data_IF_938553006444
#
_entry.id   IF_938553006444
#
_cell.length_a   1.000
_cell.length_b   1.000
_cell.length_c   1.000
_cell.angle_alpha   90.00
_cell.angle_beta   90.00
_cell.angle_gamma   90.00
#
_symmetry.space_group_name_H-M   'P 1'
#
loop_
_entity.id
_entity.type
_entity.pdbx_description
1 polymer ?
#
# COMPACT_ATOMS: atom_id res chain seq x y z
N UNK A 1 30.99 -13.60 9.84
CA UNK A 1 30.69 -12.52 9.08
C UNK A 1 32.16 -11.76 9.51
N UNK A 2 32.89 -10.67 8.63
CA UNK A 2 33.93 -9.78 9.45
C UNK A 2 33.10 -8.47 10.19
N UNK A 3 32.00 -8.28 9.21
CA UNK A 3 31.11 -6.89 10.01
C UNK A 3 29.90 -7.22 10.86
N UNK A 4 29.57 -6.54 11.70
CA UNK A 4 28.51 -6.70 12.76
C UNK A 4 27.17 -5.93 12.34
N UNK A 5 26.76 -5.95 11.76
CA UNK A 5 25.31 -4.57 11.24
C UNK A 5 24.31 -4.67 12.21
N UNK A 6 24.02 -3.77 12.58
CA UNK A 6 22.77 -3.62 13.66
C UNK A 6 21.64 -3.48 12.98
N UNK A 7 21.79 -2.66 11.48
CA UNK A 7 20.66 -2.99 10.55
C UNK A 7 21.23 -3.42 9.43
N UNK A 8 20.38 -4.61 8.72
CA UNK A 8 20.78 -4.69 7.25
C UNK A 8 19.10 -4.71 6.22
N UNK A 9 20.07 -4.27 5.44
CA UNK A 9 18.86 -3.77 4.02
C UNK A 9 18.63 -4.80 3.14
N UNK A 10 17.36 -5.09 2.47
CA UNK A 10 17.74 -6.57 1.92
C UNK A 10 16.62 -6.45 0.38
N UNK A 11 17.58 -6.19 -0.38
CA UNK A 11 16.52 -6.14 -2.02
C UNK A 11 16.68 -7.38 -3.23
N UNK A 12 16.81 -8.20 -2.34
CA UNK A 12 16.59 -9.37 -3.40
C UNK A 12 15.53 -9.71 -3.95
N UNK A 13 15.66 -10.34 -5.44
CA UNK A 13 13.75 -11.00 -5.35
C UNK A 13 13.32 -11.65 -4.58
N UNK A 14 11.77 -11.57 -4.77
CA UNK A 14 10.87 -12.12 -3.70
C UNK A 14 10.91 -13.47 -3.62
N UNK A 15 11.91 -14.06 -4.53
CA UNK A 15 12.10 -16.01 -4.38
C UNK A 15 13.38 -16.37 -3.75
N UNK A 16 13.78 -15.46 -3.29
CA UNK A 16 15.27 -15.65 -2.71
C UNK A 16 14.83 -14.98 -0.93
N UNK A 17 13.88 -14.15 -0.73
CA UNK A 17 14.18 -13.28 0.08
C UNK A 17 13.89 -14.04 1.68
N UNK A 18 13.21 -14.94 1.25
CA UNK A 18 12.41 -15.48 2.33
C UNK A 18 13.91 -16.51 3.03
N UNK A 19 14.71 -17.03 2.45
CA UNK A 19 15.72 -17.56 3.11
C UNK A 19 16.81 -16.95 3.69
N UNK A 20 16.72 -15.63 2.78
CA UNK A 20 18.25 -14.38 3.35
C UNK A 20 18.03 -13.69 4.46
N UNK A 21 16.32 -13.37 4.57
CA UNK A 21 15.59 -12.97 6.03
C UNK A 21 16.00 -13.70 6.77
N UNK A 22 15.98 -14.80 6.82
CA UNK A 22 16.27 -15.47 7.88
C UNK A 22 17.52 -15.84 8.00
N UNK A 23 17.99 -16.36 7.42
CA UNK A 23 19.39 -16.76 7.71
C UNK A 23 20.06 -15.41 7.87
N UNK A 24 19.63 -14.04 7.78
CA UNK A 24 20.13 -12.75 8.33
C UNK A 24 19.75 -11.96 10.30
N UNK A 25 18.11 -12.88 10.44
CA UNK A 25 17.68 -12.93 11.51
C UNK A 25 18.42 -13.63 12.82
N UNK A 26 18.48 -14.91 12.29
CA UNK A 26 19.97 -15.76 12.81
C UNK A 26 20.82 -15.48 12.90
N UNK A 27 21.38 -14.79 12.20
CA UNK A 27 23.09 -14.11 12.30
C UNK A 27 22.60 -12.65 13.92
N UNK A 28 21.77 -12.58 13.79
CA UNK A 28 21.33 -12.02 15.31
C UNK A 28 21.95 -10.12 14.78
N UNK A 29 21.07 -9.37 13.91
CA UNK A 29 20.93 -8.37 13.67
C UNK A 29 19.43 -7.51 14.37
N UNK A 30 19.73 -6.44 14.34
CA UNK A 30 18.73 -5.99 15.29
C UNK A 30 17.24 -5.73 14.69
N UNK A 31 17.86 -5.61 13.45
CA UNK A 31 16.80 -4.98 12.31
C UNK A 31 16.70 -5.04 11.03
N UNK A 32 15.66 -5.70 10.12
CA UNK A 32 15.96 -5.65 8.96
C UNK A 32 15.34 -5.15 7.69
N UNK A 33 15.11 -4.38 7.24
CA UNK A 33 14.65 -3.82 6.41
C UNK A 33 14.47 -4.45 4.36
N UNK A 34 13.32 -5.07 4.11
CA UNK A 34 13.38 -5.60 3.17
C UNK A 34 12.07 -4.85 2.27
N UNK A 35 12.74 -5.14 1.09
CA UNK A 35 12.08 -4.58 -0.03
C UNK A 35 10.36 -5.50 -0.54
N UNK A 36 8.94 -5.14 -1.03
CA UNK A 36 8.40 -5.54 -1.76
C UNK A 36 8.44 -6.28 -2.91
N UNK A 37 7.36 -7.50 -2.99
CA UNK A 37 6.94 -8.00 -2.37
C UNK A 37 7.77 -8.71 -1.50
N UNK A 38 7.09 -9.05 0.14
CA UNK A 38 7.22 -9.33 1.35
C UNK A 38 8.28 -10.93 0.61
N UNK A 39 7.58 -11.64 0.30
CA UNK A 39 7.56 -12.92 -0.19
C UNK A 39 6.97 -13.85 -1.41
N UNK A 40 6.90 -14.87 -1.68
CA UNK A 40 5.72 -15.60 -2.71
C UNK A 40 4.68 -16.35 -1.86
N UNK A 41 4.79 -16.81 -0.99
CA UNK A 41 3.45 -17.41 -0.19
C UNK A 41 3.46 -17.20 1.07
N UNK A 42 2.34 -17.50 1.95
CA UNK A 42 1.86 -17.15 3.44
C UNK A 42 2.68 -18.06 3.98
N UNK A 43 3.12 -19.15 4.15
CA UNK A 43 4.53 -20.23 4.49
C UNK A 43 5.67 -19.15 4.67
N UNK A 44 6.22 -18.93 4.02
CA UNK A 44 7.46 -17.78 3.34
C UNK A 44 7.08 -16.56 4.63
N UNK A 45 6.14 -15.98 4.53
CA UNK A 45 5.64 -14.87 5.47
C UNK A 45 5.98 -15.45 7.05
N UNK A 46 5.12 -16.55 6.93
CA UNK A 46 5.18 -16.97 8.48
C UNK A 46 6.49 -17.26 9.02
N UNK A 47 7.33 -18.10 7.89
CA UNK A 47 8.90 -18.54 8.63
C UNK A 47 9.85 -17.48 8.40
N UNK A 48 9.63 -16.37 8.21
CA UNK A 48 10.35 -15.03 8.22
C UNK A 48 10.11 -14.21 9.48
N UNK A 49 8.40 -14.15 9.37
CA UNK A 49 8.01 -13.51 10.79
C UNK A 49 8.30 -14.23 12.63
N UNK A 50 8.59 -15.66 12.12
CA UNK A 50 8.86 -16.30 13.27
C UNK A 50 10.40 -16.65 13.23
N UNK A 51 10.97 -16.41 12.27
CA UNK A 51 12.67 -16.48 12.50
C UNK A 51 12.95 -15.34 13.19
N UNK A 52 13.02 -13.80 12.77
CA UNK A 52 13.03 -12.45 13.53
C UNK A 52 12.26 -12.79 14.38
N UNK A 53 11.16 -13.33 15.01
CA UNK A 53 10.90 -13.34 16.53
C UNK A 53 11.21 -13.93 17.25
N UNK A 54 12.31 -15.01 16.84
CA UNK A 54 13.01 -15.83 17.50
C UNK A 54 14.42 -15.39 18.03
N UNK A 55 15.20 -14.82 17.13
CA UNK A 55 15.93 -13.52 17.31
C UNK A 55 15.85 -12.48 17.90
N UNK A 56 15.11 -12.03 18.48
CA UNK A 56 14.27 -10.37 18.65
C UNK A 56 14.78 -9.57 17.63
N UNK A 57 14.33 -9.94 16.17
CA UNK A 57 14.74 -8.79 15.35
C UNK A 57 13.84 -8.29 14.79
N UNK A 58 13.69 -7.06 14.34
CA UNK A 58 12.61 -6.44 14.11
C UNK A 58 12.61 -6.61 12.46
N UNK A 59 11.21 -6.89 11.93
CA UNK A 59 11.62 -7.02 10.20
C UNK A 59 10.26 -5.86 9.94
N UNK A 60 10.45 -5.16 8.73
CA UNK A 60 10.08 -3.92 8.09
C UNK A 60 10.06 -4.60 6.67
N UNK A 61 8.84 -4.23 5.77
CA UNK A 61 8.67 -3.80 4.20
C UNK A 61 8.86 -3.17 4.39
N UNK A 62 9.27 -2.51 3.18
CA UNK A 62 9.44 -1.39 2.43
C UNK A 62 7.77 -0.57 1.39
N UNK A 63 6.85 -0.87 1.99
CA UNK A 63 5.71 0.17 1.38
C UNK A 63 5.71 1.61 1.81
N UNK A 64 6.80 1.95 0.88
CA UNK A 64 7.40 3.20 0.85
C UNK A 64 6.21 4.47 0.42
N UNK A 65 5.32 3.84 -0.07
CA UNK A 65 3.96 4.42 -0.32
C UNK A 65 2.89 4.94 0.93
N UNK A 66 3.44 4.76 2.08
CA UNK A 66 2.79 5.14 2.97
C UNK A 66 3.45 5.87 4.01
N UNK A 67 4.61 5.84 4.21
CA UNK A 67 5.17 7.04 4.14
C UNK A 67 5.77 8.70 3.59
N UNK A 68 4.73 8.65 2.19
CA UNK A 68 4.81 9.41 1.43
C UNK A 68 3.93 11.01 2.42
N UNK A 69 5.29 11.58 1.92
CA UNK A 69 4.50 13.25 2.87
C UNK A 69 2.77 13.39 2.28
N UNK A 70 2.44 13.61 0.55
CA UNK A 70 1.32 13.50 -0.12
C UNK A 70 0.13 12.82 0.26
N UNK A 71 0.48 11.15 0.64
CA UNK A 71 -0.55 10.24 1.03
C UNK A 71 -1.10 10.53 2.74
N UNK A 72 0.60 10.98 3.60
CA UNK A 72 -0.09 11.42 4.77
C UNK A 72 -0.95 12.52 4.91
N UNK A 73 -0.95 13.75 3.87
CA UNK A 73 -1.53 15.14 3.86
C UNK A 73 -2.92 14.33 3.35
N UNK A 74 -2.91 13.67 2.55
CA UNK A 74 -4.45 12.93 2.00
C UNK A 74 -5.31 12.31 3.47
N UNK A 75 -4.48 11.63 4.02
CA UNK A 75 -5.17 10.93 5.34
C UNK A 75 -5.94 11.88 5.96
N UNK A 76 -4.54 12.89 6.58
CA UNK A 76 -4.72 13.94 7.46
C UNK A 76 -6.11 14.37 6.80
N UNK A 77 -6.43 15.09 5.61
CA UNK A 77 -7.07 15.67 4.93
C UNK A 77 -8.62 14.91 5.03
N UNK A 78 -8.45 13.52 5.12
CA UNK A 78 -9.88 12.88 5.69
C UNK A 78 -10.35 12.68 6.85
N UNK A 79 -9.27 12.75 7.76
CA UNK A 79 -9.59 12.69 8.95
C UNK A 79 -10.02 14.13 9.59
N UNK A 80 -9.72 15.10 9.25
CA UNK A 80 -10.33 16.24 9.14
C UNK A 80 -11.66 16.88 8.69
N UNK A 81 -12.23 15.61 8.18
CA UNK A 81 -13.46 15.85 6.96
C UNK A 81 -13.96 16.57 5.86
N UNK A 82 -12.66 16.74 5.09
CA UNK A 82 -12.46 17.22 4.33
C UNK A 82 -13.44 17.50 2.80
N UNK A 83 -13.60 15.68 2.83
CA UNK A 83 -14.80 14.85 2.19
C UNK A 83 -15.72 14.61 2.36
N UNK A 84 -16.11 14.77 4.24
CA UNK A 84 -17.46 13.89 4.33
C UNK A 84 -16.89 12.90 5.32
N UNK A 85 -17.90 12.83 5.24
CA UNK A 85 -18.06 10.72 5.84
C UNK A 85 -16.77 9.64 4.36
N UNK A 86 -15.67 9.17 4.90
CA UNK A 86 -15.05 9.04 3.82
C UNK A 86 -15.61 7.17 3.77
N UNK A 87 -15.85 6.42 2.78
CA UNK A 87 -16.80 5.20 2.45
C UNK A 87 -15.55 4.41 1.19
N UNK A 88 -15.10 5.16 0.53
CA UNK A 88 -14.26 3.76 -0.37
C UNK A 88 -12.59 4.38 -0.92
N UNK A 89 -12.52 3.41 -1.67
CA UNK A 89 -10.75 3.92 -2.54
C UNK A 89 -10.83 3.39 -3.83
N UNK A 90 -10.91 3.92 -4.94
CA UNK A 90 -11.07 3.10 -6.34
C UNK A 90 -9.66 3.79 -6.90
N UNK A 91 -8.80 2.15 -7.44
CA UNK A 91 -7.53 2.42 -7.99
C UNK A 91 -7.41 1.73 -9.44
N UNK A 92 -7.09 2.52 -10.38
CA UNK A 92 -6.57 2.21 -11.51
C UNK A 92 -5.64 1.76 -11.47
N UNK A 93 -4.66 0.87 -12.31
CA UNK A 93 -3.21 0.70 -11.96
C UNK A 93 -3.42 -0.75 -13.11
N UNK A 94 -2.26 -0.38 -14.66
CA UNK A 94 -2.25 -1.79 -15.43
C UNK A 94 -0.69 -2.45 -14.86
N UNK A 95 -0.72 -2.85 -13.28
CA UNK A 95 0.37 -3.65 -13.42
C UNK A 95 -0.35 -5.05 -12.40
N UNK A 96 0.51 -5.76 -12.69
CA UNK A 96 0.52 -7.31 -11.57
C UNK A 96 0.00 -7.46 -10.02
N UNK A 97 -0.58 -7.92 -9.76
CA UNK A 97 -1.10 -8.03 -8.30
C UNK A 97 0.18 -8.24 -7.18
N UNK A 98 0.87 -8.97 -7.66
CA UNK A 98 1.76 -8.98 -6.03
C UNK A 98 2.63 -7.69 -6.72
N UNK A 99 3.22 -7.67 -7.68
CA UNK A 99 4.48 -6.06 -7.57
C UNK A 99 4.40 -4.78 -7.39
N UNK A 100 2.99 -4.88 -8.38
CA UNK A 100 2.34 -3.19 -8.71
C UNK A 100 1.80 -2.93 -7.49
N UNK A 101 0.56 -3.70 -7.02
CA UNK A 101 -0.59 -3.90 -6.44
C UNK A 101 -0.05 -3.86 -5.15
N UNK A 102 1.20 -4.29 -4.44
CA UNK A 102 1.65 -4.43 -3.02
C UNK A 102 1.18 -2.85 -2.40
N UNK A 103 1.71 -2.10 -3.13
CA UNK A 103 1.40 -0.77 -2.57
C UNK A 103 0.39 0.11 -2.68
N UNK A 104 -0.41 -0.70 -3.47
CA UNK A 104 -2.27 -0.28 -3.69
C UNK A 104 -2.23 -0.53 -2.38
N UNK A 105 -2.48 -1.87 -2.35
CA UNK A 105 -2.74 -2.92 -0.80
C UNK A 105 -2.72 -2.39 -0.10
N UNK A 106 -1.41 -1.95 0.47
CA UNK A 106 -0.36 -1.29 1.61
C UNK A 106 -1.41 -0.04 2.33
N UNK A 107 -1.88 0.89 0.76
CA UNK A 107 -2.38 1.85 1.48
C UNK A 107 -3.34 1.82 1.38
N UNK A 108 -4.56 0.76 0.84
CA UNK A 108 -5.84 0.16 1.09
C UNK A 108 -5.72 0.05 2.65
N UNK A 109 -5.09 -0.77 3.02
CA UNK A 109 -4.70 -1.36 4.34
C UNK A 109 -4.82 -0.04 5.51
N UNK A 110 -3.70 0.99 5.19
CA UNK A 110 -3.85 1.99 5.96
C UNK A 110 -4.90 2.93 5.74
N UNK A 111 -5.16 3.41 4.41
CA UNK A 111 -6.49 4.71 4.64
C UNK A 111 -7.86 3.65 5.50
N UNK A 112 -8.13 2.55 5.11
CA UNK A 112 -9.18 1.73 5.76
C UNK A 112 -9.01 1.49 7.39
N UNK A 113 -7.95 1.37 7.59
CA UNK A 113 -7.86 1.25 9.28
C UNK A 113 -8.01 0.18 9.86
N UNK A 114 -8.60 -0.86 9.16
CA UNK A 114 -9.63 -2.08 9.77
C UNK A 114 -8.93 -3.13 9.10
N UNK A 115 -9.61 -4.07 9.43
CA UNK A 115 -9.36 -5.77 8.47
C UNK A 115 -10.03 -5.90 7.79
N UNK A 116 -9.40 -6.60 6.75
CA UNK A 116 -10.42 -7.03 5.73
C UNK A 116 -11.48 -8.02 5.82
N UNK A 117 -12.46 -7.88 5.41
CA UNK A 117 -13.56 -8.44 6.19
C UNK A 117 -14.00 -9.87 4.95
N UNK A 118 -14.10 -9.30 3.59
CA UNK A 118 -14.56 -10.00 2.59
C UNK A 118 -13.38 -9.80 1.40
N UNK A 119 -13.31 -10.63 -0.15
CA UNK A 119 -12.61 -9.98 -0.96
C UNK A 119 -13.58 -10.64 -2.18
N UNK A 120 -14.00 -10.11 -3.14
CA UNK A 120 -14.42 -10.48 -4.25
C UNK A 120 -13.42 -9.71 -5.19
N UNK A 121 -13.17 -11.05 -6.23
CA UNK A 121 -11.87 -10.79 -7.32
C UNK A 121 -12.32 -11.56 -8.52
N UNK A 122 -12.32 -11.19 -9.83
CA UNK A 122 -12.05 -11.13 -10.56
C UNK A 122 -10.86 -11.81 -11.48
N UNK A 123 -10.75 -12.47 -12.44
CA UNK A 123 -9.13 -12.55 -13.15
C UNK A 123 -9.15 -13.04 -14.76
N UNK A 124 -8.44 -12.82 -15.80
CA UNK A 124 -8.45 -12.47 -17.19
C UNK A 124 -8.68 -13.65 -17.71
N UNK A 125 -7.85 -15.16 -17.02
CA UNK A 125 -8.41 -16.42 -17.68
C UNK A 125 -8.38 -17.23 -16.46
N UNK A 126 -9.04 -18.53 -16.42
CA UNK A 126 -8.88 -19.08 -15.44
C UNK A 126 -7.52 -20.30 -15.68
N UNK A 127 -6.99 -20.16 -16.53
CA UNK A 127 -5.49 -20.49 -16.98
C UNK A 127 -4.64 -19.69 -16.24
N UNK A 128 -4.40 -18.17 -16.35
CA UNK A 128 -3.66 -16.92 -15.44
C UNK A 128 -3.90 -17.39 -14.26
N UNK A 129 -5.40 -17.64 -13.81
CA UNK A 129 -5.46 -17.82 -12.04
C UNK A 129 -4.73 -19.15 -11.43
N UNK A 130 -4.89 -20.48 -12.45
CA UNK A 130 -4.25 -21.80 -12.36
C UNK A 130 -2.69 -21.89 -11.93
N UNK A 131 -1.80 -20.54 -12.61
CA UNK A 131 -0.55 -20.62 -13.07
C UNK A 131 0.05 -19.78 -11.75
N UNK A 132 1.69 -19.80 -12.03
CA UNK A 132 2.40 -19.75 -11.10
C UNK A 132 2.76 -17.98 -11.36
N UNK A 133 2.06 -17.56 -12.15
CA UNK A 133 2.91 -15.74 -12.60
C UNK A 133 2.03 -15.00 -11.33
N UNK A 134 2.95 -13.77 -11.57
CA UNK A 134 2.07 -12.66 -10.92
C UNK A 134 0.84 -12.07 -11.81
N UNK A 135 0.02 -12.59 -11.12
CA UNK A 135 -1.56 -12.31 -11.87
C UNK A 135 -1.82 -11.16 -12.24
N UNK A 136 -2.59 -10.54 -13.68
CA UNK A 136 -3.44 -9.50 -13.37
C UNK A 136 -4.98 -9.94 -13.29
N UNK A 137 -5.47 -8.77 -12.37
CA UNK A 137 -6.66 -8.41 -11.82
C UNK A 137 -7.51 -7.54 -11.71
N UNK A 138 -8.99 -7.73 -11.32
CA UNK A 138 -9.80 -6.86 -10.46
C UNK A 138 -10.27 -7.23 -9.45
N UNK A 139 -11.08 -6.38 -8.24
CA UNK A 139 -11.34 -7.01 -7.49
C UNK A 139 -11.89 -5.37 -6.44
N UNK A 140 -13.35 -6.10 -5.60
CA UNK A 140 -13.08 -5.45 -4.65
C UNK A 140 -12.93 -6.30 -2.56
N UNK A 141 -12.29 -5.18 -2.08
CA UNK A 141 -12.40 -5.33 -0.60
C UNK A 141 -13.35 -4.42 -0.38
N UNK A 142 -14.16 -5.31 0.63
CA UNK A 142 -14.80 -4.42 1.89
C UNK A 142 -13.81 -4.88 3.24
N UNK A 143 -13.89 -3.72 4.03
CA UNK A 143 -13.43 -4.20 5.44
C UNK A 143 -14.52 -3.87 6.43
N UNK A 144 -14.10 -4.86 7.78
CA UNK A 144 -15.01 -4.75 8.91
C UNK A 144 -15.98 -3.14 9.17
N UNK A 145 -15.00 -1.89 9.13
CA UNK A 145 -15.67 -0.75 9.38
C UNK A 145 -16.62 -0.21 8.46
N UNK A 146 -16.68 -1.78 7.15
CA UNK A 146 -17.96 -1.28 6.08
C UNK A 146 -17.25 -0.31 4.86
N UNK A 147 -15.69 0.25 4.90
CA UNK A 147 -15.54 0.16 3.75
C UNK A 147 -14.98 -0.44 2.78
N UNK A 148 -14.88 0.38 1.61
CA UNK A 148 -14.81 -0.81 0.09
C UNK A 148 -13.50 -0.05 -0.29
N UNK A 149 -12.75 -1.14 -1.36
CA UNK A 149 -11.77 -0.40 -1.97
C UNK A 149 -12.18 -1.44 -3.46
N UNK A 150 -11.57 -0.56 -4.02
CA UNK A 150 -11.83 -1.01 -5.96
C UNK A 150 -10.34 -1.17 -6.26
N UNK A 151 -10.26 -1.96 -6.64
CA UNK A 151 -8.59 -2.65 -7.53
C UNK A 151 -9.16 -2.65 -8.85
N UNK A 152 -9.37 -2.22 -9.99
CA UNK A 152 -9.04 -2.34 -11.71
C UNK A 152 -7.72 -2.04 -12.02
N UNK A 153 -7.44 -3.39 -13.23
CA UNK A 153 -6.32 -3.25 -13.82
C UNK A 153 -6.46 -2.43 -15.29
N UNK A 154 -5.47 -1.61 -15.50
CA UNK A 154 -5.61 -0.56 -16.84
C UNK A 154 -5.06 0.61 -16.53
N UNK A 155 -4.00 1.57 -17.42
CA UNK A 155 -3.39 3.00 -16.87
C UNK A 155 -2.28 3.27 -15.85
N UNK A 156 -2.10 4.49 -15.85
CA UNK A 156 -0.97 4.47 -14.47
C UNK A 156 -1.60 4.45 -13.37
N UNK A 157 -1.21 4.46 -12.29
CA UNK A 157 -1.21 4.54 -10.39
C UNK A 157 -2.24 5.65 -10.70
N UNK A 158 -3.26 5.62 -10.34
CA UNK A 158 -4.61 6.68 -10.03
C UNK A 158 -5.22 5.83 -8.87
N UNK A 159 -5.46 6.69 -7.52
CA UNK A 159 -6.68 6.41 -6.74
C UNK A 159 -6.83 7.51 -6.49
N UNK A 160 -8.54 7.11 -6.54
CA UNK A 160 -9.67 8.04 -5.92
C UNK A 160 -9.92 7.61 -4.22
N UNK A 161 -9.50 8.55 -3.08
CA UNK A 161 -10.52 8.74 -1.88
C UNK A 161 -11.68 9.34 -2.08
N UNK A 162 -12.91 8.83 -1.76
CA UNK A 162 -14.54 8.87 -2.29
C UNK A 162 -14.80 9.29 -0.55
N UNK A 163 -15.44 10.16 -0.28
CA UNK A 163 -16.50 10.71 0.85
C UNK A 163 -17.86 11.16 0.45
N UNK A 164 -19.08 11.75 1.67
CA UNK A 164 -19.60 11.54 0.99
C UNK A 164 -20.01 13.30 0.55
N UNK A 165 -18.47 13.94 0.58
CA UNK A 165 -18.85 15.46 0.49
C UNK A 165 -18.06 16.10 -0.46
N UNK A 166 -17.17 15.00 -1.06
CA UNK A 166 -16.14 15.05 -2.32
C UNK A 166 -15.18 13.70 -2.11
N UNK A 167 -14.20 14.24 -2.76
CA UNK A 167 -13.24 13.12 -2.94
C UNK A 167 -11.54 13.72 -3.04
N UNK A 168 -10.50 12.89 -2.70
CA UNK A 168 -9.13 13.55 -3.33
C UNK A 168 -8.54 12.48 -4.31
N UNK A 169 -8.32 13.24 -5.79
CA UNK A 169 -7.34 12.14 -6.31
C UNK A 169 -5.66 12.01 -6.49
N UNK A 170 -5.17 10.97 -6.24
CA UNK A 170 -3.98 11.16 -6.93
C UNK A 170 -3.56 10.36 -8.24
N UNK A 171 -3.08 11.36 -8.78
CA UNK A 171 -3.11 10.93 -10.23
C UNK A 171 -1.39 11.33 -11.01
N UNK A 172 -1.49 10.16 -11.88
CA UNK A 172 0.06 10.44 -12.22
C UNK A 172 1.58 9.51 -11.80
N UNK A 173 0.91 8.45 -10.64
CA UNK A 173 2.11 7.67 -10.08
C UNK A 173 1.78 8.40 -8.94
N UNK A 174 1.26 9.40 -8.75
CA UNK A 174 1.14 10.53 -7.31
C UNK A 174 2.20 11.67 -7.36
N UNK A 175 2.37 11.97 -9.30
CA UNK A 175 2.61 13.89 -9.58
C UNK A 175 1.57 14.81 -9.04
N UNK A 176 0.67 14.36 -9.26
CA UNK A 176 -0.41 15.39 -8.92
C UNK A 176 -1.35 14.88 -7.94
N UNK A 177 -2.13 16.11 -7.04
CA UNK A 177 -2.84 15.54 -5.74
C UNK A 177 -4.09 16.90 -6.14
N UNK A 178 -4.99 16.60 -6.62
CA UNK A 178 -5.94 17.48 -6.39
C UNK A 178 -7.48 16.77 -5.36
N UNK A 179 -8.05 17.92 -5.07
CA UNK A 179 -9.15 17.50 -3.85
C UNK A 179 -10.24 18.46 -4.41
N UNK A 180 -11.45 17.85 -3.90
CA UNK A 180 -13.45 18.45 -4.60
C UNK A 180 -13.58 18.00 -3.01
N UNK A 181 -14.73 19.47 -3.24
CA UNK A 181 -15.63 19.08 -1.53
C UNK A 181 -17.10 20.43 -2.54
N UNK A 182 -17.99 19.64 -1.78
CA UNK A 182 -19.18 20.80 -1.91
C UNK A 182 -19.26 21.73 -1.01
N UNK A 183 -19.43 22.98 -1.51
CA UNK A 183 -20.19 24.15 -0.58
C UNK A 183 -21.67 23.29 0.60
N UNK A 184 -21.42 23.52 1.54
CA UNK A 184 -22.34 23.82 3.00
C UNK A 184 -23.26 24.25 2.51
N UNK A 185 -23.38 25.54 1.70
CA UNK A 185 -24.77 25.66 1.38
C UNK A 185 -25.21 25.74 -0.12
N UNK A 186 -24.97 25.62 -1.00
CA UNK A 186 -25.21 25.24 -2.37
C UNK A 186 -25.19 23.39 -2.82
N UNK A 187 -24.72 23.04 -2.27
CA UNK A 187 -24.02 21.39 -2.39
C UNK A 187 -23.37 21.18 -3.73
N UNK A 188 -22.49 22.69 -4.31
CA UNK A 188 -22.39 22.47 -5.72
C UNK A 188 -20.21 22.23 -5.26
N UNK A 189 -19.76 21.47 -6.39
CA UNK A 189 -19.03 21.04 -5.87
C UNK A 189 -17.89 21.89 -6.57
N UNK A 190 -16.65 21.91 -5.55
CA UNK A 190 -15.57 23.01 -5.28
C UNK A 190 -14.55 22.31 -5.78
N UNK A 191 -13.67 23.02 -6.09
CA UNK A 191 -11.99 22.76 -6.21
C UNK A 191 -11.35 23.49 -4.90
N UNK A 192 -10.41 22.62 -3.94
CA UNK A 192 -9.87 22.89 -2.86
C UNK A 192 -8.67 22.91 -3.11
N UNK A 193 -7.67 23.65 -2.45
CA UNK A 193 -6.40 23.85 -2.18
C UNK A 193 -5.93 21.99 -1.95
N UNK A 194 -5.23 21.37 -2.28
CA UNK A 194 -4.84 20.30 -1.50
C UNK A 194 -3.38 20.77 -0.88
N UNK A 195 -3.60 20.30 0.78
CA UNK A 195 -2.08 20.77 1.26
C UNK A 195 -0.69 20.35 1.01
N UNK A 196 -0.13 21.20 0.17
CA UNK A 196 1.04 20.63 -0.23
C UNK A 196 2.41 20.65 0.87
N UNK A 197 2.29 19.09 1.02
CA UNK A 197 3.66 18.98 1.61
C UNK A 197 5.00 19.23 1.51
N UNK A 198 5.27 20.03 2.56
CA UNK A 198 7.63 20.74 2.24
C UNK A 198 7.75 19.50 1.75
N UNK A 199 8.77 19.25 0.61
CA UNK A 199 9.38 18.13 0.67
C UNK A 199 10.61 17.85 1.57
N UNK A 200 10.96 17.10 2.25
CA UNK A 200 11.86 16.44 3.04
C UNK A 200 13.48 17.45 2.48
N UNK A 201 13.96 18.63 3.28
CA UNK A 201 14.87 19.29 2.20
C UNK A 201 16.52 17.84 1.49
N UNK A 202 16.22 17.09 0.79
CA UNK A 202 17.11 16.19 0.79
C UNK A 202 18.56 16.79 1.40
N UNK A 203 19.33 16.52 1.84
CA UNK A 203 20.82 16.68 2.50
C UNK A 203 21.43 16.34 1.23
N UNK A 204 21.88 17.14 0.79
CA UNK A 204 23.25 17.49 -0.61
C UNK A 204 24.35 16.62 0.52
#
# INVERSE_FOLDING_TARGET
>A
AKEKPDIVSISTRAEERAEVVINVAAAGVKAIYATKPMCRSLEEADAMIEACRRSNTMLAIACHKNWSPWFQACLQAIKNGEIGAFSSMVCNYGWSLSRGHSHTLALFRLFAGAPAKWVFGHMDSDEAAAGDGDLFGTGMICYENGMRAFLNTGGWLNIDFVGSDGWISARNEHADFEMWSRLPSTREPVRRQFPNPKRPRSSQ
#
